data_IF_107206182157
#
_entry.id   IF_107206182157
#
_cell.length_a   1.000
_cell.length_b   1.000
_cell.length_c   1.000
_cell.angle_alpha   90.00
_cell.angle_beta   90.00
_cell.angle_gamma   90.00
#
_symmetry.space_group_name_H-M   'P 1'
#
loop_
_entity.id
_entity.type
_entity.pdbx_description
1 polymer ?
#
# COMPACT_ATOMS: atom_id res chain seq x y z
N UNK A 1 -18.77 12.61 6.33
CA UNK A 1 -18.04 11.40 5.84
C UNK A 1 -16.53 11.22 5.78
N UNK A 2 -16.31 12.29 4.55
CA UNK A 2 -14.84 12.28 4.01
C UNK A 2 -14.10 13.25 5.24
N UNK A 3 -14.75 14.45 5.85
CA UNK A 3 -14.07 15.41 6.50
C UNK A 3 -13.69 14.62 7.83
N UNK A 4 -14.56 13.96 8.47
CA UNK A 4 -14.15 13.09 9.73
C UNK A 4 -13.41 12.04 9.34
N UNK A 5 -12.97 11.39 8.17
CA UNK A 5 -11.85 10.35 7.91
C UNK A 5 -10.61 11.04 8.01
N UNK A 6 -10.53 12.17 6.99
CA UNK A 6 -9.32 12.60 6.96
C UNK A 6 -8.65 13.25 8.10
N UNK A 7 -9.54 13.27 9.24
CA UNK A 7 -8.69 14.03 10.53
C UNK A 7 -8.82 12.81 11.77
N UNK A 8 -9.25 11.60 11.40
CA UNK A 8 -8.84 10.58 12.01
C UNK A 8 -7.38 9.82 11.91
N UNK A 9 -6.42 10.26 10.82
CA UNK A 9 -5.83 9.85 9.83
C UNK A 9 -4.35 10.83 11.16
N UNK A 10 -4.12 9.93 12.15
CA UNK A 10 -2.75 10.69 12.91
C UNK A 10 -1.99 11.18 12.16
N UNK A 11 -1.23 10.81 10.72
CA UNK A 11 -0.11 11.52 9.95
C UNK A 11 -0.70 12.96 9.23
N UNK A 12 -1.90 13.21 9.23
CA UNK A 12 -2.42 14.29 8.69
C UNK A 12 -2.92 15.47 9.85
N UNK A 13 -2.44 15.11 11.06
CA UNK A 13 -2.74 15.96 12.36
C UNK A 13 -1.98 17.37 12.54
N UNK A 14 -0.27 16.88 12.34
CA UNK A 14 0.36 17.84 12.31
C UNK A 14 1.10 18.26 11.01
N UNK A 15 1.47 19.38 10.41
CA UNK A 15 2.38 19.81 9.45
C UNK A 15 3.76 18.76 9.58
N UNK A 16 4.70 18.48 10.86
CA UNK A 16 5.42 17.92 10.76
C UNK A 16 5.06 16.89 10.09
N UNK A 17 4.26 15.83 10.74
CA UNK A 17 3.87 14.36 10.26
C UNK A 17 3.46 14.62 8.46
N UNK A 18 3.06 15.59 8.25
CA UNK A 18 2.60 15.57 6.45
C UNK A 18 4.02 15.58 5.79
N UNK A 19 4.83 16.64 6.40
CA UNK A 19 6.04 16.40 5.71
C UNK A 19 6.96 15.23 5.92
N UNK A 20 6.67 14.82 7.13
CA UNK A 20 7.53 13.05 6.82
C UNK A 20 6.88 12.08 5.71
N UNK A 21 5.32 12.05 5.90
CA UNK A 21 5.12 10.74 5.40
C UNK A 21 5.08 11.03 3.90
N UNK A 22 4.71 12.28 3.16
CA UNK A 22 4.79 12.95 1.59
C UNK A 22 5.72 13.36 1.21
N UNK A 23 7.11 13.19 2.08
CA UNK A 23 8.17 14.34 1.26
C UNK A 23 9.30 13.46 1.99
N UNK A 24 9.80 13.64 3.44
CA UNK A 24 10.70 13.02 3.81
C UNK A 24 11.08 11.27 3.45
N UNK A 25 10.04 10.65 3.97
CA UNK A 25 10.07 9.16 3.93
C UNK A 25 10.54 8.68 2.62
N UNK A 26 9.65 9.29 1.72
CA UNK A 26 9.68 8.79 0.14
C UNK A 26 10.91 8.90 -0.75
N UNK A 27 11.60 10.39 -0.48
CA UNK A 27 12.70 11.03 -0.53
C UNK A 27 13.96 10.18 -0.26
N UNK A 28 13.87 9.33 1.54
CA UNK A 28 15.07 8.32 1.55
C UNK A 28 15.21 7.38 1.04
N UNK A 29 13.83 6.82 1.29
CA UNK A 29 13.70 4.84 0.48
C UNK A 29 14.45 5.55 -1.07
N UNK A 30 13.59 6.66 -2.13
CA UNK A 30 14.14 6.38 -3.47
C UNK A 30 15.60 6.94 -3.49
N UNK A 31 16.08 7.37 -2.66
CA UNK A 31 17.61 7.75 -2.40
C UNK A 31 18.37 6.57 -2.04
N UNK A 32 18.12 6.02 -0.93
CA UNK A 32 18.58 4.83 -0.46
C UNK A 32 18.34 3.48 -1.61
N UNK A 33 17.44 3.57 -2.11
CA UNK A 33 17.15 2.46 -3.07
C UNK A 33 18.15 2.48 -4.32
N UNK A 34 17.89 3.93 -5.03
CA UNK A 34 18.65 4.00 -6.01
C UNK A 34 19.90 3.97 -5.81
N UNK A 35 20.95 4.71 -4.84
CA UNK A 35 22.09 4.48 -4.26
C UNK A 35 22.68 3.14 -4.24
N UNK A 36 21.77 2.08 -3.46
CA UNK A 36 22.31 0.47 -4.05
C UNK A 36 21.80 0.27 -5.77
N UNK A 37 20.99 1.15 -6.33
CA UNK A 37 21.43 0.39 -7.52
C UNK A 37 22.47 1.14 -8.07
N UNK A 38 22.84 2.23 -7.68
CA UNK A 38 24.12 2.95 -8.60
C UNK A 38 25.64 2.14 -7.95
N UNK A 39 25.51 1.63 -6.56
CA UNK A 39 26.39 0.62 -6.69
C UNK A 39 26.97 -0.38 -7.61
N UNK A 40 25.76 -1.12 -7.87
CA UNK A 40 25.70 -2.03 -8.61
C UNK A 40 26.20 -2.15 -10.42
N UNK A 41 25.71 -1.16 -10.53
CA UNK A 41 24.76 -0.85 -11.92
C UNK A 41 26.15 0.32 -12.85
N UNK A 42 26.96 1.15 -11.76
CA UNK A 42 27.54 2.84 -11.90
C UNK A 42 26.83 3.24 -12.16
N UNK A 43 25.61 3.28 -12.38
CA UNK A 43 24.62 4.44 -13.31
C UNK A 43 23.26 4.90 -12.62
N UNK A 44 22.95 6.10 -13.02
CA UNK A 44 21.97 6.92 -11.97
C UNK A 44 20.34 5.85 -12.91
N UNK A 45 19.47 5.25 -12.21
CA UNK A 45 18.33 4.70 -13.11
C UNK A 45 16.91 5.19 -12.30
N UNK A 46 16.27 6.34 -13.53
CA UNK A 46 15.23 6.65 -13.29
C UNK A 46 13.90 5.80 -12.79
N UNK A 47 14.11 4.45 -13.58
CA UNK A 47 13.34 3.56 -13.52
C UNK A 47 13.34 3.15 -11.80
N UNK A 48 14.59 2.50 -11.38
CA UNK A 48 14.28 2.51 -10.00
C UNK A 48 13.67 4.00 -9.00
N UNK A 49 13.88 4.86 -9.34
CA UNK A 49 13.18 5.94 -8.76
C UNK A 49 12.08 6.67 -8.46
N UNK A 50 11.65 6.14 -9.69
CA UNK A 50 9.80 5.91 -10.30
C UNK A 50 9.25 5.41 -9.79
N UNK A 51 9.92 3.87 -9.53
CA UNK A 51 9.32 2.85 -9.22
C UNK A 51 9.27 2.56 -8.09
N UNK A 52 9.87 3.17 -7.22
CA UNK A 52 9.83 3.65 -5.80
C UNK A 52 9.27 4.35 -5.54
N UNK A 53 8.56 5.56 -6.05
CA UNK A 53 7.78 6.44 -5.58
C UNK A 53 6.55 5.85 -6.00
N UNK A 54 6.22 4.91 -6.71
CA UNK A 54 4.97 4.58 -7.37
C UNK A 54 4.96 3.26 -6.32
N UNK A 55 5.63 2.83 -5.41
CA UNK A 55 5.85 1.76 -4.06
C UNK A 55 5.48 2.55 -3.11
N UNK A 56 5.35 3.26 -2.70
CA UNK A 56 5.84 4.18 -1.50
C UNK A 56 4.17 5.00 -1.82
N UNK A 57 3.82 4.93 -2.47
CA UNK A 57 2.35 5.29 -3.08
C UNK A 57 1.39 4.34 -2.61
N UNK A 58 1.73 2.82 -3.10
CA UNK A 58 0.34 2.05 -2.36
C UNK A 58 0.99 1.03 -1.16
N UNK A 59 1.86 1.72 -0.60
CA UNK A 59 2.42 1.42 0.70
C UNK A 59 1.51 2.08 1.42
N UNK A 60 1.73 4.12 1.54
CA UNK A 60 1.00 4.16 2.00
C UNK A 60 -0.55 4.18 1.95
N UNK A 61 -1.04 3.84 1.08
CA UNK A 61 -2.42 3.47 0.74
C UNK A 61 -2.79 2.33 1.53
N UNK A 62 -1.69 1.14 1.65
CA UNK A 62 -2.30 0.20 2.32
C UNK A 62 -1.99 0.53 3.88
N UNK A 63 -1.05 1.91 4.43
CA UNK A 63 -1.35 2.03 5.68
C UNK A 63 -2.47 3.07 6.53
N UNK A 64 -2.70 4.01 5.04
CA UNK A 64 -4.16 4.33 4.90
C UNK A 64 -5.24 3.53 5.51
N UNK A 65 -5.39 2.94 4.71
CA UNK A 65 -6.82 1.91 4.84
C UNK A 65 -6.37 1.32 6.03
N UNK A 66 -5.51 0.65 6.18
CA UNK A 66 -5.43 -0.08 8.02
C UNK A 66 -6.16 1.19 8.97
N UNK A 67 -4.98 1.81 9.34
CA UNK A 67 -5.44 2.91 9.99
C UNK A 67 -7.01 3.60 10.41
N UNK A 68 -7.91 3.91 8.93
CA UNK A 68 -8.39 4.31 8.93
C UNK A 68 -9.75 3.30 9.59
N UNK A 69 -9.84 1.88 9.20
CA UNK A 69 -10.64 1.04 9.88
C UNK A 69 -10.23 0.42 11.28
N UNK A 70 -8.88 0.55 11.49
CA UNK A 70 -8.79 0.87 13.22
C UNK A 70 -8.85 1.72 14.02
N UNK A 71 -9.08 2.85 13.59
CA UNK A 71 -9.26 3.96 13.80
C UNK A 71 -11.15 3.83 14.64
N UNK A 72 -11.74 3.60 13.34
CA UNK A 72 -13.37 2.96 13.48
C UNK A 72 -13.56 1.95 14.97
N UNK A 73 -12.44 0.95 14.11
CA UNK A 73 -12.33 0.25 15.10
C UNK A 73 -11.97 0.56 16.88
N UNK A 74 -11.58 1.39 17.28
CA UNK A 74 -11.23 2.18 18.41
C UNK A 74 -12.67 2.47 18.88
N UNK A 75 -13.46 3.26 17.83
CA UNK A 75 -14.26 4.12 18.24
C UNK A 75 -15.76 3.31 18.42
N UNK A 76 -15.76 2.02 18.02
CA UNK A 76 -16.33 1.19 18.20
C UNK A 76 -17.61 1.38 16.93
N UNK A 77 -17.44 1.57 16.06
CA UNK A 77 -18.50 1.53 14.86
C UNK A 77 -17.89 0.50 14.08
N UNK A 78 -17.07 -0.20 13.80
CA UNK A 78 -17.31 -1.63 13.69
C UNK A 78 -18.56 -2.45 14.32
N UNK A 79 -18.41 -2.91 15.26
CA UNK A 79 -19.67 -3.47 16.08
C UNK A 79 -20.96 -2.84 15.55
N UNK A 80 -21.15 -1.79 15.34
CA UNK A 80 -22.80 -1.46 14.56
C UNK A 80 -22.64 -1.50 12.99
N UNK A 81 -21.25 -1.98 12.62
CA UNK A 81 -21.51 -2.01 11.44
C UNK A 81 -21.56 -3.83 10.53
N UNK A 82 -20.99 -4.11 11.71
CA UNK A 82 -21.19 -5.94 11.61
C UNK A 82 -22.32 -6.62 12.31
N UNK A 83 -22.82 -5.88 13.14
CA UNK A 83 -24.21 -6.03 13.70
C UNK A 83 -25.24 -5.59 12.50
N UNK A 84 -25.26 -4.68 11.66
CA UNK A 84 -26.74 -4.28 10.88
C UNK A 84 -26.35 -4.37 9.33
N UNK A 85 -24.81 -4.36 9.24
CA UNK A 85 -24.85 -4.01 7.26
C UNK A 85 -23.25 -4.58 7.45
N UNK A 86 -22.36 -5.54 7.79
CA UNK A 86 -21.24 -6.01 7.52
C UNK A 86 -20.71 -6.06 6.07
N UNK A 87 -20.88 -6.18 5.44
CA UNK A 87 -20.68 -6.06 3.96
C UNK A 87 -21.16 -4.55 3.56
N UNK A 88 -21.77 -3.42 3.92
CA UNK A 88 -21.71 -1.98 3.69
C UNK A 88 -21.03 -1.43 2.53
N UNK A 89 -21.34 -1.49 1.44
CA UNK A 89 -20.35 -0.86 -0.22
C UNK A 89 -20.20 0.44 0.40
N UNK A 90 -20.72 1.12 1.08
CA UNK A 90 -20.46 2.79 1.20
C UNK A 90 -19.42 2.91 2.01
N UNK A 91 -19.61 2.18 2.90
CA UNK A 91 -18.17 2.43 4.06
C UNK A 91 -16.88 1.41 3.81
N UNK A 92 -17.12 0.47 2.95
CA UNK A 92 -15.65 -0.22 2.38
C UNK A 92 -15.19 1.03 1.36
N UNK A 93 -16.05 1.34 0.25
CA UNK A 93 -16.11 2.20 -0.94
C UNK A 93 -15.68 3.55 -0.02
N UNK A 94 -16.07 4.48 0.31
CA UNK A 94 -15.18 5.45 1.81
C UNK A 94 -14.27 5.40 2.08
N UNK A 95 -13.63 4.41 2.79
CA UNK A 95 -12.19 4.07 3.25
C UNK A 95 -11.09 3.84 2.32
N UNK A 96 -11.15 2.73 1.14
CA UNK A 96 -11.06 2.59 -0.20
C UNK A 96 -10.46 4.80 -0.90
N UNK A 97 -11.61 5.42 -1.20
CA UNK A 97 -11.43 6.62 -1.80
C UNK A 97 -10.76 6.84 -1.01
N UNK A 98 -10.55 7.03 0.54
CA UNK A 98 -9.73 7.90 0.95
C UNK A 98 -8.27 7.66 1.06
N UNK A 99 -7.71 6.20 0.81
CA UNK A 99 -6.77 5.33 1.05
C UNK A 99 -6.16 5.92 -0.60
N UNK A 100 -6.84 5.76 -1.49
CA UNK A 100 -6.49 6.21 -2.99
C UNK A 100 -6.09 8.16 -3.18
N UNK A 101 -6.71 8.64 -2.39
CA UNK A 101 -6.64 9.89 -2.50
C UNK A 101 -5.07 10.61 -2.00
N UNK A 102 -5.16 9.61 -0.58
CA UNK A 102 -3.63 9.91 0.11
C UNK A 102 -2.29 9.27 -0.69
N UNK A 103 -2.58 8.38 -0.83
CA UNK A 103 -1.15 7.46 -1.66
C UNK A 103 -1.11 7.97 -3.79
N UNK A 104 -2.48 8.75 -3.94
CA UNK A 104 -2.44 9.18 -5.30
C UNK A 104 -1.62 10.66 -4.92
N UNK A 105 -2.06 11.64 -3.91
CA UNK A 105 -1.37 12.80 -3.71
C UNK A 105 0.11 12.28 -3.32
N UNK A 106 0.30 11.17 -2.35
CA UNK A 106 2.01 11.16 -2.51
C UNK A 106 2.83 11.16 -3.33
N UNK A 107 1.97 10.01 -4.66
CA UNK A 107 3.04 10.02 -5.76
C UNK A 107 2.52 11.32 -6.38
N UNK A 108 2.07 11.82 -6.57
CA UNK A 108 1.83 13.02 -7.64
C UNK A 108 2.92 14.40 -6.94
N UNK A 109 3.22 14.82 -5.45
CA UNK A 109 4.29 15.30 -5.22
C UNK A 109 5.33 14.97 -5.34
N UNK A 110 5.70 13.68 -5.57
CA UNK A 110 7.07 13.01 -5.62
C UNK A 110 7.15 13.14 -7.44
N UNK A 111 6.23 12.43 -7.84
CA UNK A 111 6.64 12.52 -9.34
C UNK A 111 7.19 13.52 -10.13
N UNK A 112 5.85 14.79 -9.67
CA UNK A 112 6.52 16.04 -9.46
C UNK A 112 8.02 17.06 -9.29
N UNK A 113 7.78 16.57 -8.27
CA UNK A 113 9.81 16.51 -7.75
C UNK A 113 10.62 16.65 -8.86
N UNK A 114 10.81 14.68 -9.21
CA UNK A 114 11.53 14.50 -9.86
C UNK A 114 11.61 15.12 -11.35
N UNK A 115 10.25 15.27 -11.83
CA UNK A 115 10.11 16.07 -12.72
C UNK A 115 10.85 17.09 -12.81
N UNK A 116 11.05 17.95 -11.93
CA UNK A 116 12.07 19.41 -12.02
C UNK A 116 12.97 19.04 -11.90
N UNK A 117 13.83 17.62 -11.46
CA UNK A 117 15.09 17.25 -11.97
C UNK A 117 15.45 16.27 -12.47
N UNK A 118 14.94 16.19 -13.63
CA UNK A 118 14.72 15.99 -14.87
C UNK A 118 14.67 14.46 -15.05
N UNK A 119 13.59 14.11 -14.57
CA UNK A 119 13.29 12.47 -14.79
C UNK A 119 12.52 12.81 -15.89
N UNK A 120 12.71 11.42 -16.71
CA UNK A 120 11.98 11.50 -18.05
C UNK A 120 10.32 11.32 -18.28
N UNK A 121 9.89 12.07 -19.14
CA UNK A 121 8.47 12.18 -18.92
C UNK A 121 7.73 10.63 -19.90
N UNK A 122 8.11 10.02 -20.19
CA UNK A 122 8.00 8.68 -20.48
C UNK A 122 7.82 7.83 -19.71
N UNK A 123 8.38 7.76 -18.40
CA UNK A 123 8.61 6.71 -17.48
C UNK A 123 7.75 7.24 -16.63
N UNK A 124 8.01 8.79 -15.94
CA UNK A 124 6.23 9.33 -15.59
C UNK A 124 5.30 9.11 -15.63
N UNK A 125 4.72 9.36 -17.22
CA UNK A 125 3.62 8.62 -17.94
C UNK A 125 3.79 7.17 -17.63
N UNK A 126 4.41 6.61 -17.47
CA UNK A 126 4.09 5.06 -17.22
C UNK A 126 3.96 4.81 -15.86
N UNK A 127 4.25 5.20 -14.47
CA UNK A 127 4.47 5.77 -13.19
C UNK A 127 2.90 5.57 -12.55
N UNK A 128 2.48 6.88 -13.35
CA UNK A 128 1.06 7.40 -13.35
C UNK A 128 -0.18 6.79 -14.00
N UNK A 129 0.66 5.75 -15.06
CA UNK A 129 -0.74 5.19 -15.45
C UNK A 129 -0.99 3.99 -14.26
N UNK A 130 0.22 3.17 -13.76
CA UNK A 130 0.02 2.30 -13.09
C UNK A 130 -0.54 2.55 -11.60
N UNK A 131 -0.38 3.63 -10.99
CA UNK A 131 -0.55 4.17 -9.94
C UNK A 131 -2.17 4.40 -9.49
N UNK A 132 -3.40 4.22 -10.19
CA UNK A 132 -4.23 3.62 -10.05
C UNK A 132 -4.13 1.91 -9.32
N UNK A 133 -3.75 1.21 -10.25
CA UNK A 133 -3.53 0.20 -9.80
C UNK A 133 -2.84 -0.36 -8.52
N UNK A 134 -1.21 0.31 -8.17
CA UNK A 134 -0.95 0.66 -7.19
C UNK A 134 -1.53 0.54 -6.21
N UNK A 135 -2.60 1.65 -5.99
CA UNK A 135 -3.16 1.97 -5.00
C UNK A 135 -4.45 1.19 -4.69
N UNK A 136 -4.85 0.71 -5.34
CA UNK A 136 -6.13 -0.74 -5.04
C UNK A 136 -5.18 -1.61 -4.70
N UNK A 137 -3.88 -2.18 -5.28
CA UNK A 137 -3.20 -3.20 -4.60
C UNK A 137 -3.13 -2.60 -2.76
N UNK A 138 -2.47 -1.76 -2.52
CA UNK A 138 -2.37 -0.86 -1.30
C UNK A 138 -3.99 -1.36 -0.61
N UNK A 139 -4.99 -0.68 -0.89
CA UNK A 139 -6.23 -1.25 -0.34
C UNK A 139 -6.99 -2.07 -0.06
N UNK A 140 -6.19 -3.23 -1.17
CA UNK A 140 -6.62 -4.97 -0.87
C UNK A 140 -5.72 -5.61 0.14
N UNK A 141 -4.90 -5.20 0.28
CA UNK A 141 -3.38 -5.68 1.17
C UNK A 141 -3.54 -5.04 2.39
N UNK A 142 -4.09 -3.50 2.20
CA UNK A 142 -4.12 -3.46 3.89
C UNK A 142 -6.05 -3.58 4.39
N UNK A 143 -7.05 -3.94 3.42
CA UNK A 143 -7.94 -4.84 3.85
C UNK A 143 -7.49 -6.14 4.59
N UNK A 144 -6.79 -7.12 4.04
CA UNK A 144 -6.13 -8.35 4.27
C UNK A 144 -5.25 -8.02 5.84
N UNK A 145 -5.00 -7.16 5.51
CA UNK A 145 -3.67 -6.84 6.98
C UNK A 145 -4.36 -6.72 7.97
N UNK A 146 -5.11 -5.64 8.29
CA UNK A 146 -6.66 -5.36 8.82
C UNK A 146 -7.37 -6.60 9.34
N UNK A 147 -8.14 -7.82 8.51
CA UNK A 147 -8.99 -8.32 8.47
C UNK A 147 -8.48 -9.96 9.47
N UNK A 148 -7.08 -10.19 9.31
CA UNK A 148 -6.58 -10.88 9.59
C UNK A 148 -6.07 -10.56 11.38
N UNK A 149 -5.41 -9.30 11.13
CA UNK A 149 -4.78 -8.72 12.31
C UNK A 149 -5.99 -8.28 13.56
N UNK A 150 -7.42 -7.90 13.38
CA UNK A 150 -8.34 -7.44 14.18
C UNK A 150 -8.64 -7.94 15.35
N UNK A 151 -8.30 -9.05 15.70
CA UNK A 151 -8.05 -9.52 16.83
C UNK A 151 -6.70 -10.13 17.66
N UNK A 152 -6.00 -9.83 17.28
CA UNK A 152 -4.14 -9.56 17.94
C UNK A 152 -4.04 -8.62 18.56
N UNK A 153 -3.25 -8.42 19.55
CA UNK A 153 -2.64 -7.67 20.44
C UNK A 153 -2.49 -6.51 19.92
N UNK A 154 -1.84 -6.70 18.56
CA UNK A 154 -1.17 -5.19 18.23
C UNK A 154 -2.36 -5.56 16.56
N UNK A 155 -3.07 -4.36 16.43
CA UNK A 155 -3.74 -4.39 15.36
C UNK A 155 -3.03 -3.90 14.13
N UNK A 156 -2.07 -3.60 14.06
CA UNK A 156 -1.15 -3.09 13.24
C UNK A 156 0.02 -3.94 12.24
N UNK A 157 0.00 -5.01 13.28
CA UNK A 157 1.04 -6.13 13.46
C UNK A 157 1.13 -6.57 11.64
N UNK A 158 0.51 -7.10 11.23
CA UNK A 158 0.91 -7.34 9.74
C UNK A 158 1.16 -5.96 8.65
N UNK A 159 0.29 -5.43 9.34
CA UNK A 159 0.32 -3.99 8.05
C UNK A 159 1.90 -3.62 8.08
N UNK A 160 2.36 -3.42 9.49
CA UNK A 160 3.98 -3.29 9.87
C UNK A 160 4.46 -4.47 8.93
N UNK A 161 4.57 -5.73 9.26
CA UNK A 161 5.39 -6.84 7.75
C UNK A 161 5.20 -6.48 6.68
N UNK A 162 3.91 -6.24 6.20
CA UNK A 162 3.58 -6.01 4.77
C UNK A 162 4.54 -4.69 4.15
N UNK A 163 3.98 -3.63 4.49
CA UNK A 163 4.57 -2.10 4.29
C UNK A 163 5.91 -2.77 4.60
N UNK A 164 7.09 -3.07 5.47
CA UNK A 164 8.36 -3.34 5.79
C UNK A 164 9.12 -3.96 4.77
N UNK A 165 8.38 -4.97 4.03
CA UNK A 165 9.32 -5.91 2.83
C UNK A 165 8.53 -5.43 1.37
N UNK A 166 7.19 -4.09 1.22
CA UNK A 166 6.94 -4.21 -0.26
C UNK A 166 8.05 -3.96 -0.89
N UNK A 167 8.97 -2.92 -0.46
CA UNK A 167 9.91 -2.25 -1.29
C UNK A 167 11.20 -3.43 -1.67
N UNK A 168 11.10 -4.18 -1.01
CA UNK A 168 11.96 -5.52 -1.73
C UNK A 168 11.30 -6.46 -2.04
N UNK A 169 10.16 -7.17 -2.04
CA UNK A 169 9.45 -7.98 -2.82
C UNK A 169 8.80 -7.31 -4.48
N UNK A 170 9.17 -5.78 -4.37
CA UNK A 170 8.33 -4.77 -5.65
C UNK A 170 8.97 -5.47 -6.77
N UNK A 171 10.42 -5.66 -6.39
CA UNK A 171 11.20 -5.84 -7.44
C UNK A 171 11.98 -4.37 -7.96
N UNK A 172 11.85 -3.63 -7.42
CA UNK A 172 12.06 -2.32 -7.44
C UNK A 172 13.86 -1.99 -7.61
N UNK A 173 15.05 -2.80 -6.69
CA UNK A 173 16.14 -2.75 -6.98
C UNK A 173 16.76 -3.35 -7.73
N UNK A 174 16.13 -4.90 -7.72
CA UNK A 174 16.55 -6.20 -8.53
C UNK A 174 15.78 -6.67 -9.20
N UNK A 175 15.79 -6.80 -10.59
CA UNK A 175 14.55 -7.40 -11.51
C UNK A 175 14.49 -9.24 -10.53
N UNK A 176 12.95 -9.68 -10.42
CA UNK A 176 12.86 -10.78 -9.49
C UNK A 176 13.43 -11.86 -10.05
N UNK A 177 13.83 -11.99 -11.60
CA UNK A 177 13.93 -13.49 -11.95
C UNK A 177 15.88 -13.24 -11.49
N UNK A 178 16.59 -12.57 -10.97
CA UNK A 178 17.84 -12.60 -10.11
C UNK A 178 17.68 -12.55 -8.67
N UNK A 179 16.49 -12.93 -8.05
CA UNK A 179 16.60 -12.96 -6.34
C UNK A 179 16.50 -14.70 -6.20
N UNK A 180 17.17 -14.67 -5.25
CA UNK A 180 17.05 -16.35 -4.67
C UNK A 180 15.89 -17.11 -4.74
N UNK A 181 15.72 -18.35 -5.14
CA UNK A 181 14.66 -18.82 -5.06
C UNK A 181 13.61 -18.78 -4.25
N UNK A 182 14.05 -18.76 -2.80
CA UNK A 182 13.07 -18.33 -1.87
C UNK A 182 12.33 -17.56 -1.51
N UNK A 183 13.54 -15.90 -2.11
CA UNK A 183 13.05 -14.83 -2.07
C UNK A 183 11.82 -14.66 -3.41
N UNK A 184 12.26 -15.08 -4.40
CA UNK A 184 11.50 -14.80 -5.60
C UNK A 184 9.88 -14.92 -5.56
N UNK A 185 9.93 -17.24 -4.56
CA UNK A 185 8.66 -17.56 -4.26
C UNK A 185 7.92 -16.02 -3.46
N UNK A 186 8.53 -15.54 -2.34
CA UNK A 186 7.79 -14.55 -1.64
C UNK A 186 7.18 -13.17 -2.44
N UNK A 187 8.14 -12.99 -3.38
CA UNK A 187 7.95 -11.96 -4.03
C UNK A 187 6.75 -12.40 -5.13
N UNK A 188 6.42 -13.33 -5.85
CA UNK A 188 5.44 -13.89 -6.02
C UNK A 188 3.85 -13.77 -5.50
N UNK A 189 4.10 -13.88 -3.89
CA UNK A 189 2.55 -13.74 -3.59
C UNK A 189 2.09 -11.97 -3.32
N UNK A 190 3.14 -11.70 -4.23
CA UNK A 190 2.68 -9.74 -4.09
C UNK A 190 2.74 -8.99 -5.39
N UNK A 191 1.56 -8.32 -5.27
CA UNK A 191 1.03 -8.09 -6.29
C UNK A 191 1.59 -6.95 -7.47
N UNK A 192 2.95 -6.27 -6.53
CA UNK A 192 3.89 -5.24 -7.24
C UNK A 192 4.75 -5.76 -8.38
N UNK A 193 5.51 -6.63 -8.18
CA UNK A 193 6.44 -7.20 -9.92
C UNK A 193 5.92 -6.68 -11.05
N UNK A 194 4.55 -6.98 -11.72
CA UNK A 194 3.91 -6.68 -13.00
C UNK A 194 4.28 -5.06 -13.18
N UNK A 195 3.59 -4.11 -12.29
CA UNK A 195 3.42 -2.64 -11.92
C UNK A 195 4.78 -2.36 -12.42
N UNK A 196 5.79 -2.25 -11.33
CA UNK A 196 6.80 -2.59 -11.22
C UNK A 196 7.88 -2.05 -12.89
N UNK A 197 7.59 -3.74 -12.91
CA UNK A 197 8.40 -3.95 -14.74
C UNK A 197 7.72 -3.16 -15.58
N UNK A 198 6.45 -2.89 -16.21
CA UNK A 198 5.91 -1.98 -16.68
C UNK A 198 6.53 -0.33 -16.55
N UNK A 199 7.03 0.22 -15.47
CA UNK A 199 7.51 1.38 -15.22
C UNK A 199 8.74 0.88 -15.50
N UNK A 200 9.48 -0.03 -15.46
CA UNK A 200 11.13 0.45 -15.75
C UNK A 200 10.96 0.14 -17.51
N UNK A 201 10.32 -0.84 -18.02
CA UNK A 201 10.43 -1.40 -19.13
C UNK A 201 9.48 -0.73 -20.35
N UNK A 202 8.53 -0.50 -19.53
CA UNK A 202 7.02 -0.15 -20.58
C UNK A 202 6.21 -1.46 -21.18
N UNK A 203 6.80 -2.44 -20.60
CA UNK A 203 5.72 -3.48 -20.76
C UNK A 203 5.78 -5.03 -20.04
N UNK A 204 4.73 -5.48 -19.63
CA UNK A 204 4.71 -6.50 -18.48
C UNK A 204 3.20 -6.91 -18.86
N UNK A 205 3.32 -7.79 -17.90
CA UNK A 205 1.73 -8.76 -17.60
C UNK A 205 1.19 -8.45 -16.78
N UNK A 206 0.29 -7.50 -16.59
CA UNK A 206 -0.19 -7.46 -14.95
C UNK A 206 -1.49 -8.67 -14.74
N UNK A 207 -1.84 -9.27 -15.35
CA UNK A 207 -2.65 -10.48 -15.42
C UNK A 207 -2.28 -11.19 -13.98
N UNK A 208 -1.46 -11.15 -13.93
CA UNK A 208 -1.08 -12.51 -12.76
C UNK A 208 -0.37 -11.45 -11.49
N UNK A 209 -0.70 -10.21 -11.45
CA UNK A 209 -0.68 -9.16 -10.36
C UNK A 209 -2.28 -8.87 -10.07
N UNK A 210 -2.49 -9.08 -10.55
CA UNK A 210 -4.58 -9.30 -10.54
C UNK A 210 -4.95 -10.04 -10.08
N UNK A 211 -4.64 -11.13 -10.35
CA UNK A 211 -4.80 -12.54 -9.83
C UNK A 211 -4.65 -13.05 -8.41
N UNK A 212 -3.35 -12.26 -8.36
CA UNK A 212 -2.74 -12.79 -7.46
C UNK A 212 -3.50 -11.31 -5.84
N UNK A 213 -3.74 -9.95 -6.18
CA UNK A 213 -4.72 -9.31 -5.35
C UNK A 213 -5.97 -9.80 -5.44
N UNK A 214 -6.67 -10.63 -6.17
CA UNK A 214 -7.79 -11.34 -6.39
C UNK A 214 -7.72 -12.73 -5.09
N UNK A 215 -6.84 -13.29 -5.03
CA UNK A 215 -6.57 -14.26 -4.07
C UNK A 215 -6.06 -13.48 -2.70
N UNK A 216 -5.72 -12.75 -2.49
CA UNK A 216 -5.57 -11.57 -1.33
C UNK A 216 -6.66 -11.51 -0.84
N UNK A 217 -7.72 -10.46 -1.32
CA UNK A 217 -8.80 -10.62 -1.56
C UNK A 217 -9.84 -11.38 -0.94
N UNK A 218 -9.79 -12.51 -1.68
CA UNK A 218 -10.68 -13.80 -1.03
C UNK A 218 -9.89 -14.13 0.58
N UNK A 219 -8.89 -14.35 0.78
CA UNK A 219 -8.31 -14.77 2.17
C UNK A 219 -8.70 -13.39 3.43
N UNK A 220 -8.44 -11.99 2.62
CA UNK A 220 -9.05 -11.26 3.63
C UNK A 220 -10.72 -11.48 3.72
N UNK A 221 -11.23 -11.49 2.66
CA UNK A 221 -13.04 -11.30 3.17
C UNK A 221 -13.31 -13.03 3.53
N UNK A 222 -12.52 -14.15 3.90
CA UNK A 222 -12.89 -14.92 4.40
C UNK A 222 -12.06 -15.11 6.04
N UNK A 223 -10.71 -14.43 6.21
CA UNK A 223 -10.77 -14.13 7.66
C UNK A 223 -11.64 -13.41 8.10
N UNK A 224 -11.77 -11.57 7.29
CA UNK A 224 -13.18 -10.79 8.00
C UNK A 224 -14.55 -12.12 8.35
N UNK A 225 -15.12 -13.03 7.48
CA UNK A 225 -16.36 -13.50 7.83
C UNK A 225 -15.89 -14.28 9.12
N UNK A 226 -15.14 -15.20 9.23
CA UNK A 226 -14.63 -16.12 10.56
C UNK A 226 -13.98 -15.17 11.79
N UNK A 227 -13.76 -13.93 12.01
CA UNK A 227 -13.69 -12.95 12.72
C UNK A 227 -14.81 -12.23 13.11
N UNK A 228 -16.05 -11.96 12.78
CA UNK A 228 -17.19 -11.40 12.73
C UNK A 228 -17.84 -11.76 13.79
N UNK A 229 -18.42 -13.26 13.91
CA UNK A 229 -18.79 -13.82 15.14
C UNK A 229 -18.20 -13.85 16.58
N UNK A 230 -16.65 -14.27 16.70
CA UNK A 230 -15.96 -14.15 18.09
C UNK A 230 -16.28 -12.03 18.29
N UNK A 231 -15.65 -11.46 17.22
CA UNK A 231 -16.04 -10.07 17.95
C UNK A 231 -16.98 -9.63 18.63
N UNK A 232 -18.52 -10.07 17.85
CA UNK A 232 -19.94 -10.21 17.94
C UNK A 232 -20.30 -10.85 19.74
N UNK A 233 -19.45 -11.75 19.86
CA UNK A 233 -19.94 -12.42 20.79
C UNK A 233 -19.20 -11.98 22.07
N UNK A 234 -17.87 -11.23 21.91
CA UNK A 234 -16.98 -10.98 23.18
C UNK A 234 -17.42 -9.12 23.55
N UNK A 235 -17.84 -8.61 22.20
CA UNK A 235 -18.48 -6.93 22.66
C UNK A 235 -17.30 -6.40 23.28
N UNK A 236 -16.46 -6.40 22.67
CA UNK A 236 -14.58 -5.86 23.10
C UNK A 236 -13.72 -6.57 22.12
N UNK A 237 -12.67 -5.67 21.91
CA UNK A 237 -11.61 -5.67 20.98
C UNK A 237 -10.74 -6.38 21.98
N UNK A 238 -9.56 -7.18 21.83
CA UNK A 238 -8.71 -8.41 22.52
C UNK A 238 -7.57 -7.23 23.15
N UNK A 239 -7.04 -5.86 21.92
CA UNK A 239 -6.06 -4.84 22.18
C UNK A 239 -6.60 -3.57 22.79
#
# INVERSE_FOLDING_TARGET
MFATQFSGLSFLNNWRTKLTYFFITPMISLALLVLINMQYSNQFDWGVALSSIAISAAVLTLETFCSAVINDANLRIDFELIAKKPFSFRYWLTKCIVALIIGSTLALINLFLLYLVGAPLVIIGRALLMLPLLCLYGCALGFVSWAISWQMNDPYFLENIISSIAELVSGVLVVISAYPDWLKAISFLFPFSEPVTYIKTGDANLTYSVFITFIWLIIGIIAYIFQIKPVLAKGKHHY
#
